data_IF_695385795612
#
_entry.id   IF_695385795612
#
_cell.length_a   1.000
_cell.length_b   1.000
_cell.length_c   1.000
_cell.angle_alpha   90.00
_cell.angle_beta   90.00
_cell.angle_gamma   90.00
#
_symmetry.space_group_name_H-M   'P 1'
#
loop_
_entity.id
_entity.type
_entity.pdbx_description
1 polymer ?
#
# COMPACT_ATOMS: atom_id res chain seq x y z
N UNK A 1 -12.39 -9.46 -11.89
CA UNK A 1 -12.26 -8.33 -10.69
C UNK A 1 -11.41 -9.00 -9.68
N UNK A 2 -10.17 -8.60 -9.57
CA UNK A 2 -9.24 -8.67 -8.46
C UNK A 2 -9.18 -7.92 -7.43
N UNK A 3 -9.17 -8.12 -6.42
CA UNK A 3 -9.04 -7.66 -4.88
C UNK A 3 -7.73 -7.92 -4.01
N UNK A 4 -7.75 -7.21 -3.80
CA UNK A 4 -6.36 -7.13 -3.00
C UNK A 4 -6.57 -6.28 -0.96
N UNK A 5 -5.47 -6.47 0.00
CA UNK A 5 -5.93 -5.97 0.53
C UNK A 5 -5.41 -4.72 1.11
N UNK A 6 -5.63 -3.85 1.44
CA UNK A 6 -5.13 -2.49 2.23
C UNK A 6 -5.12 -2.19 3.48
N UNK A 7 -3.90 -2.50 3.80
CA UNK A 7 -3.78 -2.01 5.44
C UNK A 7 -3.78 -0.63 5.84
N UNK A 8 -4.12 -0.69 6.60
CA UNK A 8 -3.70 1.22 7.49
C UNK A 8 -3.96 1.22 8.82
N UNK A 9 -2.74 1.99 9.09
CA UNK A 9 -2.27 2.48 10.09
C UNK A 9 -2.01 3.85 10.83
N UNK A 10 -3.70 4.42 10.90
CA UNK A 10 -3.28 5.73 11.75
C UNK A 10 -3.60 6.06 13.24
N UNK A 11 -2.45 6.86 13.67
CA UNK A 11 -2.40 7.28 15.10
C UNK A 11 -2.31 5.12 16.09
N UNK A 12 -1.68 4.92 15.82
CA UNK A 12 -1.38 3.36 16.30
C UNK A 12 -3.23 2.37 16.36
N UNK A 13 -3.96 3.26 15.28
CA UNK A 13 -4.80 2.22 15.19
C UNK A 13 -4.43 1.39 13.96
N UNK A 14 -4.84 -0.13 13.96
CA UNK A 14 -4.68 -0.56 12.51
C UNK A 14 -6.31 -1.14 12.05
N UNK A 15 -6.36 -1.22 11.19
CA UNK A 15 -7.25 -1.54 10.25
C UNK A 15 -7.08 -2.09 8.75
N UNK A 16 -8.09 -2.96 8.31
CA UNK A 16 -7.80 -3.49 6.98
C UNK A 16 -8.80 -3.25 6.20
N UNK A 17 -9.00 -3.24 4.94
CA UNK A 17 -10.06 -3.42 3.79
C UNK A 17 -9.99 -3.45 2.78
N UNK A 18 -10.90 -4.44 1.94
CA UNK A 18 -10.77 -4.34 0.29
C UNK A 18 -10.36 -3.11 -0.70
N UNK A 19 -9.63 -3.38 -1.31
CA UNK A 19 -9.33 -2.50 -2.53
C UNK A 19 -9.29 -3.01 -3.88
N UNK A 20 -9.68 -2.27 -5.25
CA UNK A 20 -9.88 -2.45 -6.28
C UNK A 20 -8.83 -1.51 -6.90
N UNK A 21 -8.35 -1.76 -8.21
CA UNK A 21 -8.15 -0.81 -9.13
C UNK A 21 -8.28 0.59 -9.07
N UNK A 22 -9.40 0.87 -9.02
CA UNK A 22 -9.94 2.00 -8.81
C UNK A 22 -10.01 3.30 -8.00
N UNK A 23 -10.11 2.25 -6.87
CA UNK A 23 -9.71 2.72 -5.59
C UNK A 23 -8.39 3.09 -5.11
N UNK A 24 -7.53 1.95 -6.08
CA UNK A 24 -5.91 2.76 -6.03
C UNK A 24 -5.40 3.96 -6.41
N UNK A 25 -6.06 3.68 -7.59
CA UNK A 25 -5.85 4.85 -8.58
C UNK A 25 -6.69 6.19 -8.11
N UNK A 26 -7.72 6.57 -7.21
CA UNK A 26 -8.48 7.45 -6.67
C UNK A 26 -7.13 7.92 -5.36
N UNK A 27 -6.96 6.73 -4.86
CA UNK A 27 -6.39 7.32 -3.98
C UNK A 27 -4.76 7.74 -4.36
N UNK A 28 -4.31 7.34 -4.85
CA UNK A 28 -2.93 7.91 -5.32
C UNK A 28 -2.95 9.19 -5.64
N UNK A 29 -4.01 9.58 -6.69
CA UNK A 29 -4.34 10.56 -7.39
C UNK A 29 -4.63 11.78 -6.26
N UNK A 30 -5.76 11.40 -5.31
CA UNK A 30 -5.95 12.28 -4.47
C UNK A 30 -4.71 12.75 -3.68
N UNK A 31 -3.59 11.99 -3.37
CA UNK A 31 -2.26 11.95 -2.49
C UNK A 31 -1.59 13.12 -3.17
N UNK A 32 -1.60 12.84 -4.45
CA UNK A 32 -0.28 13.79 -5.29
C UNK A 32 -0.96 14.94 -5.81
N UNK A 33 -2.63 15.09 -5.85
CA UNK A 33 -3.35 16.52 -6.09
C UNK A 33 -3.30 17.12 -4.61
N UNK A 34 -2.83 16.48 -3.24
CA UNK A 34 -2.49 17.26 -1.95
C UNK A 34 -1.14 17.76 -2.32
N UNK A 35 -0.25 16.11 -2.99
CA UNK A 35 1.45 17.04 -2.47
C UNK A 35 1.97 16.89 -3.72
N UNK A 36 2.17 17.77 -4.54
CA UNK A 36 2.68 17.69 -5.67
C UNK A 36 3.91 17.85 -5.52
N UNK A 37 4.98 17.67 -4.66
CA UNK A 37 6.05 17.02 -4.53
C UNK A 37 6.55 15.96 -3.76
N UNK A 38 5.87 14.57 -3.71
CA UNK A 38 6.00 13.42 -3.63
C UNK A 38 7.19 12.71 -3.92
N UNK A 39 8.06 12.73 -3.08
CA UNK A 39 9.06 11.39 -3.24
C UNK A 39 7.94 9.43 -3.67
N UNK A 40 9.14 9.24 -4.36
CA UNK A 40 8.70 7.69 -4.95
C UNK A 40 10.16 7.09 -5.38
N UNK A 41 10.03 5.87 -4.70
CA UNK A 41 10.97 5.03 -4.13
C UNK A 41 10.61 3.32 -4.05
N UNK A 42 11.54 2.83 -3.54
CA UNK A 42 11.35 1.29 -3.03
C UNK A 42 12.45 1.62 -1.55
N UNK A 43 11.12 0.53 -1.06
CA UNK A 43 12.02 0.21 0.44
C UNK A 43 12.23 -1.51 1.07
N UNK A 44 13.20 -1.54 0.97
CA UNK A 44 13.81 -2.66 1.70
C UNK A 44 14.44 -3.03 3.25
N UNK A 45 13.39 -3.68 3.73
CA UNK A 45 13.81 -3.66 5.28
C UNK A 45 15.20 -4.88 5.13
N UNK A 46 14.91 -5.76 4.74
CA UNK A 46 16.08 -6.66 4.44
C UNK A 46 17.23 -6.20 4.73
N UNK A 47 16.88 -5.48 3.72
CA UNK A 47 18.79 -4.69 3.09
C UNK A 47 18.56 -3.12 3.99
N UNK A 48 17.78 -2.87 5.09
CA UNK A 48 17.74 -1.49 5.95
C UNK A 48 17.75 -0.23 4.89
N UNK A 49 17.40 -0.62 3.12
CA UNK A 49 17.46 0.08 2.35
C UNK A 49 16.46 0.94 1.96
N UNK A 50 16.61 2.53 2.04
CA UNK A 50 15.65 3.55 0.96
C UNK A 50 16.14 3.49 -0.27
N UNK A 51 15.60 3.24 -1.23
CA UNK A 51 16.26 3.57 -2.51
C UNK A 51 14.95 4.81 -3.24
N UNK A 52 15.60 5.95 -3.66
CA UNK A 52 14.74 7.38 -4.01
C UNK A 52 14.95 7.62 -5.34
N UNK A 53 13.98 6.72 -6.47
CA UNK A 53 13.70 7.16 -7.58
C UNK A 53 13.64 8.75 -8.22
N UNK A 54 13.05 9.61 -7.33
CA UNK A 54 12.57 11.39 -7.85
C UNK A 54 11.22 11.52 -7.18
N UNK A 55 10.42 12.19 -7.86
CA UNK A 55 9.10 13.08 -7.49
C UNK A 55 8.01 12.35 -8.60
N UNK A 56 7.32 11.51 -8.24
CA UNK A 56 6.09 10.49 -8.31
C UNK A 56 5.11 12.12 -9.27
N UNK A 57 5.25 11.42 -10.76
CA UNK A 57 3.45 12.45 -11.17
C UNK A 57 2.79 11.82 -11.50
N UNK A 58 2.33 10.89 -11.76
CA UNK A 58 1.14 10.32 -11.92
C UNK A 58 1.10 8.67 -11.79
N UNK A 59 0.51 7.96 -11.12
CA UNK A 59 0.40 6.27 -11.03
C UNK A 59 -1.08 6.20 -11.99
N UNK A 60 -0.36 4.86 -12.51
CA UNK A 60 -1.56 4.04 -12.95
C UNK A 60 -2.00 2.71 -12.37
N UNK A 61 -3.23 2.33 -12.29
CA UNK A 61 -3.10 0.74 -11.76
C UNK A 61 -4.72 0.17 -12.98
N UNK A 62 -4.35 -0.42 -13.85
CA UNK A 62 -5.07 -0.98 -14.84
C UNK A 62 -5.06 -1.95 -15.13
N UNK A 63 -6.45 -3.11 -14.40
CA UNK A 63 -6.65 -4.35 -14.40
C UNK A 63 -7.32 -5.23 -15.77
N UNK A 64 -7.83 -4.10 -17.02
CA UNK A 64 -8.12 -4.75 -17.88
C UNK A 64 -6.77 -4.82 -19.12
N UNK A 65 -5.61 -3.94 -18.57
CA UNK A 65 -4.27 -4.30 -19.31
C UNK A 65 -3.29 -5.00 -18.72
N UNK A 66 -3.90 -5.25 -17.41
CA UNK A 66 -2.23 -6.14 -16.16
C UNK A 66 -1.39 -5.32 -16.53
N UNK A 67 -1.77 -3.87 -16.03
CA UNK A 67 -0.74 -3.28 -15.84
C UNK A 67 -0.21 -2.04 -14.66
N UNK A 68 0.28 -1.94 -13.65
CA UNK A 68 0.57 -0.93 -13.03
C UNK A 68 2.14 -0.01 -13.52
N UNK A 69 1.54 1.28 -13.84
CA UNK A 69 2.74 2.08 -13.73
C UNK A 69 2.38 3.37 -13.01
N UNK A 70 3.91 3.35 -12.74
CA UNK A 70 4.64 4.65 -11.77
C UNK A 70 5.44 5.62 -12.91
N UNK A 71 4.75 6.67 -13.47
CA UNK A 71 5.42 7.85 -13.83
C UNK A 71 6.33 9.01 -12.91
N UNK A 72 7.61 9.03 -12.87
CA UNK A 72 8.37 9.89 -12.03
C UNK A 72 9.29 10.85 -12.59
N UNK A 73 9.96 12.21 -12.22
CA UNK A 73 10.88 12.89 -12.73
C UNK A 73 12.12 12.41 -11.10
N UNK A 74 13.45 11.89 -11.90
CA UNK A 74 14.57 12.08 -11.05
C UNK A 74 14.88 12.69 -10.85
N UNK A 75 16.13 13.12 -9.84
CA UNK A 75 16.73 14.03 -9.36
C UNK A 75 17.59 14.92 -10.20
N UNK A 76 18.13 14.05 -11.22
CA UNK A 76 18.82 14.50 -12.17
C UNK A 76 17.82 15.28 -13.48
N UNK A 77 15.97 15.57 -13.57
CA UNK A 77 15.42 15.83 -14.01
C UNK A 77 15.15 14.90 -15.32
N UNK A 78 15.63 13.77 -15.41
CA UNK A 78 14.85 12.50 -16.42
C UNK A 78 13.94 12.20 -16.01
N UNK A 79 12.83 11.52 -16.71
CA UNK A 79 11.74 11.14 -16.69
C UNK A 79 11.94 9.55 -16.72
N UNK A 80 11.95 9.13 -15.66
CA UNK A 80 11.72 7.19 -15.77
C UNK A 80 10.10 6.81 -15.31
N UNK A 81 9.74 5.54 -15.76
CA UNK A 81 8.70 4.93 -15.92
C UNK A 81 9.17 3.45 -14.99
N UNK A 82 8.19 3.01 -13.72
CA UNK A 82 8.45 1.74 -13.45
C UNK A 82 7.26 1.09 -13.45
N UNK A 83 7.00 0.07 -14.35
CA UNK A 83 5.85 -0.65 -14.64
C UNK A 83 5.63 -2.41 -13.98
N UNK A 84 5.40 -2.67 -13.21
CA UNK A 84 4.65 -4.07 -13.12
C UNK A 84 3.49 -4.71 -13.29
N UNK A 85 3.49 -5.87 -13.43
CA UNK A 85 1.96 -6.62 -13.59
C UNK A 85 1.04 -6.40 -12.65
N UNK A 86 -0.54 -5.71 -13.08
CA UNK A 86 -1.66 -5.82 -11.43
C UNK A 86 -1.93 -7.13 -11.72
N UNK A 87 -1.50 -8.42 -11.90
CA UNK A 87 -2.23 -9.33 -11.43
C UNK A 87 -0.97 -9.78 -9.99
N UNK A 88 0.73 -8.91 -10.97
CA UNK A 88 1.77 -9.01 -9.26
C UNK A 88 1.57 -8.24 -7.98
N UNK A 89 0.22 -7.03 -7.93
CA UNK A 89 -0.04 -6.60 -6.80
C UNK A 89 -0.91 -7.50 -5.68
N UNK A 90 0.33 -7.20 -4.64
CA UNK A 90 -0.26 -8.01 -3.70
C UNK A 90 -1.26 -7.17 -2.62
N UNK A 91 -0.16 -6.29 -2.19
CA UNK A 91 -0.97 -5.63 -0.73
C UNK A 91 -0.44 -3.83 -1.09
N UNK A 92 -1.39 -3.13 -1.00
CA UNK A 92 -1.01 -1.43 -0.26
C UNK A 92 -1.11 -1.94 1.00
N UNK A 93 -0.65 -0.35 1.95
CA UNK A 93 -0.38 -0.21 2.63
C UNK A 93 -0.37 1.30 2.72
N UNK A 94 -1.04 1.71 3.98
CA UNK A 94 -1.45 3.43 4.20
C UNK A 94 -0.35 3.63 5.92
N UNK A 95 0.33 4.23 6.24
CA UNK A 95 0.31 5.05 7.69
C UNK A 95 0.09 6.31 7.81
N UNK A 96 -0.39 6.87 8.59
CA UNK A 96 -0.08 8.36 8.74
C UNK A 96 -0.54 8.58 10.73
N UNK A 97 0.29 9.45 11.11
CA UNK A 97 0.02 10.19 12.41
C UNK A 97 0.46 11.51 12.50
N UNK A 98 -0.09 11.90 13.65
CA UNK A 98 -0.28 13.75 14.37
C UNK A 98 1.15 13.12 15.02
N UNK A 99 2.09 13.83 13.77
CA UNK A 99 3.57 14.20 14.64
C UNK A 99 3.80 15.60 15.15
N UNK A 100 4.66 15.94 15.92
CA UNK A 100 5.59 17.40 16.37
C UNK A 100 7.05 17.47 16.65
N UNK A 101 7.23 18.19 15.05
CA UNK A 101 8.03 18.62 14.84
C UNK A 101 8.97 19.88 15.05
N UNK A 102 7.74 20.84 15.45
CA UNK A 102 7.91 22.00 15.87
C UNK A 102 8.02 22.70 17.10
N UNK A 103 8.57 23.52 17.70
CA UNK A 103 9.00 24.03 18.97
C UNK A 103 7.63 24.00 19.43
N UNK A 104 6.63 25.09 18.62
CA UNK A 104 5.30 25.73 19.15
C UNK A 104 4.46 24.38 19.70
N UNK A 105 4.75 22.89 19.34
CA UNK A 105 3.67 21.94 20.02
C UNK A 105 2.87 21.88 18.74
N UNK A 106 2.56 22.41 17.90
CA UNK A 106 1.38 22.09 16.63
C UNK A 106 1.55 20.85 16.47
N UNK A 107 0.67 19.93 16.63
CA UNK A 107 0.39 18.89 15.83
C UNK A 107 0.24 19.14 14.22
N UNK A 108 1.18 18.30 13.43
CA UNK A 108 1.13 17.95 11.91
C UNK A 108 0.64 16.21 11.60
N UNK A 109 0.12 15.96 10.92
CA UNK A 109 -0.68 14.88 10.76
C UNK A 109 0.39 14.77 9.04
N UNK A 110 1.05 13.58 9.06
CA UNK A 110 1.90 13.20 8.21
C UNK A 110 1.62 11.64 7.71
N UNK A 111 1.60 11.18 6.17
CA UNK A 111 0.75 9.75 5.98
C UNK A 111 1.88 9.42 4.61
N UNK A 112 2.12 8.02 4.74
CA UNK A 112 3.05 7.45 3.81
C UNK A 112 2.09 6.37 2.91
N UNK A 113 2.08 6.07 1.30
CA UNK A 113 1.85 5.13 0.41
C UNK A 113 2.50 4.70 0.50
N UNK A 114 2.33 2.82 0.57
CA UNK A 114 2.90 1.81 -0.05
C UNK A 114 2.13 1.06 -0.68
N UNK A 115 2.83 0.41 -1.63
CA UNK A 115 2.43 -0.45 -2.89
C UNK A 115 3.33 -1.48 -3.12
N UNK A 116 3.24 -2.90 -2.78
CA UNK A 116 3.64 -3.98 -2.63
C UNK A 116 3.21 -5.05 -3.67
N UNK A 117 4.43 -5.42 -4.44
CA UNK A 117 4.03 -6.44 -5.43
C UNK A 117 4.74 -7.86 -5.51
N UNK A 118 4.76 -9.14 -5.61
CA UNK A 118 5.45 -9.86 -5.69
C UNK A 118 5.45 -10.55 -7.12
N UNK A 119 7.06 -10.97 -7.38
CA UNK A 119 7.28 -11.27 -8.77
C UNK A 119 6.94 -13.10 -8.12
N UNK A 120 6.05 -13.08 -8.81
CA UNK A 120 5.37 -14.82 -9.73
C UNK A 120 6.65 -15.91 -9.78
N UNK A 121 7.73 -15.18 -10.26
CA UNK A 121 9.14 -16.26 -10.97
C UNK A 121 9.79 -16.12 -9.58
N UNK A 122 10.40 -15.01 -9.05
CA UNK A 122 11.22 -15.00 -7.85
C UNK A 122 10.75 -15.27 -6.34
N UNK A 123 9.40 -14.89 -6.47
CA UNK A 123 8.79 -14.85 -4.89
C UNK A 123 9.22 -13.50 -4.27
N UNK A 124 10.07 -12.63 -5.13
CA UNK A 124 10.31 -11.67 -4.63
C UNK A 124 9.55 -10.69 -4.24
N UNK A 125 9.41 -9.73 -2.93
CA UNK A 125 8.55 -8.63 -2.96
C UNK A 125 8.88 -7.34 -3.28
N UNK A 126 8.47 -6.26 -3.55
CA UNK A 126 9.43 -4.97 -4.00
C UNK A 126 8.08 -4.19 -3.67
N UNK A 127 8.24 -3.38 -2.62
CA UNK A 127 7.47 -2.37 -1.98
C UNK A 127 8.23 -1.12 -2.68
N UNK A 128 7.15 -0.14 -3.00
CA UNK A 128 7.43 1.06 -3.65
C UNK A 128 6.37 2.22 -2.55
N UNK A 129 7.01 3.21 -2.19
CA UNK A 129 6.18 4.22 -1.38
C UNK A 129 6.39 5.61 -2.04
N UNK A 130 5.15 6.31 -1.29
CA UNK A 130 4.79 7.73 -1.87
C UNK A 130 4.56 8.36 -0.64
N UNK A 131 5.30 9.51 -0.36
CA UNK A 131 5.85 10.46 0.52
C UNK A 131 5.60 11.51 0.51
N UNK A 132 5.08 12.76 0.83
CA UNK A 132 5.33 14.08 0.64
C UNK A 132 6.32 14.45 0.79
N UNK A 133 7.77 15.41 0.27
CA UNK A 133 9.05 15.85 0.61
C UNK A 133 8.92 17.06 1.51
N UNK A 134 8.13 17.92 1.50
CA UNK A 134 8.35 19.04 1.90
C UNK A 134 6.69 19.06 2.96
N UNK A 135 6.67 18.48 4.01
CA UNK A 135 5.47 18.62 5.17
C UNK A 135 5.89 18.51 6.08
N UNK A 136 7.42 17.39 6.57
CA UNK A 136 8.32 17.14 7.40
C UNK A 136 9.43 17.49 7.00
N UNK A 137 10.28 17.80 7.97
CA UNK A 137 11.79 17.82 8.23
C UNK A 137 12.84 16.60 7.28
N UNK A 138 12.08 15.21 7.44
CA UNK A 138 13.44 14.02 7.82
C UNK A 138 11.90 12.87 6.66
N UNK A 139 11.41 12.85 5.54
CA UNK A 139 10.09 12.21 5.03
C UNK A 139 11.05 10.74 5.29
N UNK A 140 12.22 10.58 4.58
CA UNK A 140 12.74 9.33 4.63
C UNK A 140 12.75 8.38 6.03
N UNK A 141 13.02 9.17 6.84
CA UNK A 141 12.69 9.15 8.46
C UNK A 141 11.48 8.13 8.58
N UNK A 142 10.38 8.92 8.50
CA UNK A 142 8.81 8.75 8.75
C UNK A 142 8.77 7.47 7.66
N UNK A 143 9.33 7.88 6.07
CA UNK A 143 8.64 6.32 5.07
C UNK A 143 9.46 4.88 6.08
N UNK A 144 10.48 5.06 6.66
CA UNK A 144 11.26 3.93 7.18
C UNK A 144 10.65 3.46 8.35
N UNK A 145 10.33 4.28 9.16
CA UNK A 145 9.97 4.07 10.44
C UNK A 145 8.05 3.79 10.50
N UNK A 146 8.05 4.41 9.82
CA UNK A 146 6.27 3.73 8.94
C UNK A 146 6.31 2.53 8.97
N UNK A 147 6.51 1.97 7.77
CA UNK A 147 6.88 1.17 6.88
C UNK A 147 7.17 -0.17 8.08
N UNK A 148 8.30 -0.27 8.91
CA UNK A 148 8.32 -0.73 9.83
C UNK A 148 6.43 -1.09 10.89
N UNK A 149 6.38 -0.32 10.84
CA UNK A 149 4.50 -0.48 12.05
C UNK A 149 3.40 -0.86 10.56
N UNK A 150 3.29 -0.84 9.88
CA UNK A 150 2.62 -0.64 8.95
C UNK A 150 2.78 -2.24 8.11
N UNK A 151 3.82 -2.81 7.88
CA UNK A 151 4.32 -3.89 7.02
C UNK A 151 3.45 -5.03 7.03
N UNK A 152 3.64 -5.49 8.43
CA UNK A 152 2.00 -6.70 8.63
C UNK A 152 0.42 -6.46 8.47
N UNK A 153 -0.02 -4.78 8.68
CA UNK A 153 -1.07 -5.10 8.63
C UNK A 153 -1.74 -5.56 7.30
N UNK A 154 -2.96 -6.28 7.72
CA UNK A 154 -3.97 -7.48 6.98
C UNK A 154 -2.94 -8.18 5.70
N UNK A 155 -1.63 -8.99 5.92
CA UNK A 155 -1.38 -9.60 5.54
C UNK A 155 -2.14 -11.24 5.73
N UNK A 156 -2.47 -11.31 7.18
CA UNK A 156 -3.44 -12.50 7.26
C UNK A 156 -5.19 -12.23 6.87
N UNK A 157 -5.09 -11.43 5.97
CA UNK A 157 -6.65 -11.39 5.71
C UNK A 157 -6.50 -11.23 3.84
N UNK A 158 -7.42 -12.39 3.57
CA UNK A 158 -7.52 -12.92 2.29
C UNK A 158 -9.35 -12.62 2.12
N UNK A 159 -9.84 -11.51 1.21
CA UNK A 159 -10.57 -11.05 0.88
C UNK A 159 -11.30 -11.56 -0.45
N UNK A 160 -10.33 -13.03 -0.90
CA UNK A 160 -10.87 -13.61 -1.99
C UNK A 160 -11.95 -15.15 -1.16
N UNK A 161 -11.54 -15.09 -0.15
CA UNK A 161 -12.46 -16.44 0.91
C UNK A 161 -13.66 -15.72 1.30
N UNK A 162 -14.77 -15.67 0.25
CA UNK A 162 -16.13 -15.41 0.72
C UNK A 162 -16.52 -16.79 0.71
N UNK A 163 -16.46 -17.08 2.07
CA UNK A 163 -16.76 -18.30 2.78
C UNK A 163 -18.11 -19.24 1.72
N UNK A 164 -17.84 -20.16 1.32
CA UNK A 164 -19.38 -21.34 0.85
C UNK A 164 -20.10 -21.31 3.01
N UNK A 165 -20.25 -20.53 3.34
CA UNK A 165 -20.86 -20.68 4.49
C UNK A 165 -22.13 -21.51 4.37
N UNK A 166 -22.35 -22.73 3.65
CA UNK A 166 -23.60 -23.59 3.58
C UNK A 166 -23.21 -24.52 4.59
N UNK A 167 -24.25 -23.37 5.76
CA UNK A 167 -24.53 -24.54 7.16
C UNK A 167 -26.06 -25.59 6.21
N UNK A 168 -25.50 -26.56 6.35
CA UNK A 168 -26.81 -27.83 5.83
C UNK A 168 -27.00 -27.74 7.05
N UNK A 169 -28.23 -27.26 7.04
CA UNK A 169 -29.12 -27.40 8.84
C UNK A 169 -30.30 -28.79 8.20
N UNK A 170 -29.46 -29.47 7.73
CA UNK A 170 -30.01 -30.48 6.87
C UNK A 170 -29.85 -32.00 6.83
N UNK A 171 -29.49 -32.41 8.46
CA UNK A 171 -29.73 -33.80 8.80
C UNK A 171 -30.57 -33.82 10.18
N UNK A 172 -31.69 -34.20 9.92
CA UNK A 172 -32.42 -35.13 10.83
C UNK A 172 -31.94 -36.42 11.14
N UNK A 173 -31.71 -36.70 12.23
CA UNK A 173 -31.61 -38.17 12.69
C UNK A 173 -32.54 -39.20 12.14
N UNK A 174 -32.28 -39.95 10.95
CA UNK A 174 -33.17 -40.80 11.11
C UNK A 174 -32.76 -42.07 11.69
N UNK A 175 -33.34 -42.58 12.13
CA UNK A 175 -33.15 -44.33 12.25
C UNK A 175 -32.41 -45.00 13.73
N UNK A 176 -32.86 -45.08 14.80
CA UNK A 176 -32.14 -46.29 15.59
C UNK A 176 -32.89 -47.09 16.01
N UNK A 177 -33.63 -47.92 15.65
CA UNK A 177 -34.44 -49.19 15.79
C UNK A 177 -33.56 -50.21 16.72
N UNK A 178 -33.70 -50.77 17.76
CA UNK A 178 -33.50 -52.01 18.01
C UNK A 178 -33.90 -52.20 19.60
#
# INVERSE_FOLDING_TARGET
MKSFTHGMLFNFQEAAREMFARDINRKVNDYLAEYPQSLFGTIDLDSESIYVYGHLRQASFDEEADRCEFDYVAAEGEQGVESCSYEELLITHEAGFDIIEEEDGSPLYYDVLYVTFMDDATGKETTYFIADEKRVNQPLAYVGEYWRQVSEVGRDIDFQMSGCGKVDLGKSPCGGGK
#
